data_IF_573163529069
#
_entry.id   IF_573163529069
#
_cell.length_a   1.000
_cell.length_b   1.000
_cell.length_c   1.000
_cell.angle_alpha   90.00
_cell.angle_beta   90.00
_cell.angle_gamma   90.00
#
_symmetry.space_group_name_H-M   'P 1'
#
loop_
_entity.id
_entity.type
_entity.pdbx_description
1 polymer ?
#
# COMPACT_ATOMS: atom_id res chain seq x y z
N UNK A 1 -3.01 5.16 12.93
CA UNK A 1 -3.65 5.24 11.81
C UNK A 1 -4.32 6.04 11.43
N UNK A 2 -4.34 7.42 10.84
CA UNK A 2 -4.87 8.50 10.28
C UNK A 2 -5.37 8.13 8.63
N UNK A 3 -6.52 7.76 8.46
CA UNK A 3 -7.27 7.28 6.98
C UNK A 3 -6.59 8.61 6.36
N UNK A 4 -6.15 9.67 6.83
CA UNK A 4 -5.41 10.74 5.61
C UNK A 4 -4.24 10.59 4.99
N UNK A 5 -3.58 9.61 4.74
CA UNK A 5 -2.66 9.42 3.92
C UNK A 5 -2.90 8.27 2.80
N UNK A 6 -3.66 7.44 3.28
CA UNK A 6 -4.35 6.71 2.25
C UNK A 6 -4.78 7.49 1.05
N UNK A 7 -4.12 7.36 0.19
CA UNK A 7 -4.84 7.47 -1.53
C UNK A 7 -6.21 7.10 -1.79
N UNK A 8 -6.71 8.07 -2.61
CA UNK A 8 -8.14 7.83 -2.90
C UNK A 8 -8.17 6.34 -4.01
N UNK A 9 -7.08 6.04 -4.76
CA UNK A 9 -6.53 4.93 -5.01
C UNK A 9 -6.70 3.89 -4.77
N UNK A 10 -6.19 3.66 -3.19
CA UNK A 10 -6.06 2.46 -2.38
C UNK A 10 -7.41 2.32 -1.77
N UNK A 11 -8.14 3.23 -1.66
CA UNK A 11 -9.37 3.20 -1.01
C UNK A 11 -10.25 2.66 -1.77
N UNK A 12 -10.58 2.68 -3.00
CA UNK A 12 -11.07 2.49 -3.85
C UNK A 12 -10.95 0.99 -4.34
N UNK A 13 -9.48 0.58 -4.02
CA UNK A 13 -9.54 -0.91 -4.81
C UNK A 13 -9.71 -1.88 -3.88
N UNK A 14 -9.80 -3.53 -4.24
CA UNK A 14 -10.46 -4.64 -3.38
C UNK A 14 -9.72 -4.45 -2.22
N UNK A 15 -9.99 -4.85 -1.20
CA UNK A 15 -10.30 -5.39 0.55
C UNK A 15 -8.63 -5.94 0.54
N UNK A 16 -8.04 -6.74 -0.49
CA UNK A 16 -6.98 -7.30 -0.36
C UNK A 16 -5.90 -6.44 -0.22
N UNK A 17 -6.10 -5.63 -1.21
CA UNK A 17 -4.96 -4.46 -1.73
C UNK A 17 -4.95 -3.72 -0.12
N UNK A 18 -5.88 -2.66 0.37
CA UNK A 18 -6.23 -2.32 1.25
C UNK A 18 -5.37 -3.04 2.82
N UNK A 19 -5.48 -4.21 2.37
CA UNK A 19 -5.08 -4.92 3.72
C UNK A 19 -3.61 -5.31 3.54
N UNK A 20 -3.16 -5.78 2.23
CA UNK A 20 -1.36 -6.02 1.78
C UNK A 20 -0.74 -4.23 2.43
N UNK A 21 -1.17 -3.31 1.73
CA UNK A 21 -0.98 -2.05 1.87
C UNK A 21 -0.99 -1.59 3.90
N UNK A 22 -1.63 -1.88 4.65
CA UNK A 22 -1.53 -2.04 5.67
C UNK A 22 -1.02 -2.46 6.61
N UNK A 23 -0.37 -3.60 6.24
CA UNK A 23 0.69 -4.97 6.65
C UNK A 23 2.11 -4.14 6.49
N UNK A 24 2.09 -3.72 5.11
CA UNK A 24 3.64 -3.34 4.58
C UNK A 24 3.48 -1.88 5.02
N UNK A 25 2.87 -0.85 5.35
CA UNK A 25 2.56 0.20 5.97
C UNK A 25 3.53 0.40 7.25
N UNK A 26 2.38 -0.96 8.19
CA UNK A 26 2.79 -0.86 9.69
C UNK A 26 4.47 -1.69 9.87
N UNK A 27 4.86 -2.39 9.06
CA UNK A 27 5.98 -3.19 8.46
C UNK A 27 7.09 -1.64 8.72
N UNK A 28 6.63 -0.97 7.48
CA UNK A 28 7.57 -0.13 7.26
C UNK A 28 7.66 1.42 8.46
N UNK A 29 6.79 1.74 9.03
CA UNK A 29 6.80 2.09 9.90
C UNK A 29 7.68 2.13 11.48
N UNK A 30 7.26 0.62 11.35
CA UNK A 30 8.43 0.11 12.05
C UNK A 30 9.96 0.05 12.26
N UNK A 31 10.09 -0.09 10.75
CA UNK A 31 11.28 0.15 10.51
C UNK A 31 11.90 1.50 10.43
N UNK A 32 11.18 2.71 9.41
CA UNK A 32 11.95 3.62 9.42
C UNK A 32 11.24 5.32 10.22
N UNK A 33 9.88 4.39 10.69
CA UNK A 33 9.31 5.76 11.42
C UNK A 33 8.35 5.82 11.02
N UNK A 34 6.94 6.41 11.34
CA UNK A 34 6.07 7.35 11.07
C UNK A 34 6.49 8.74 10.09
N UNK A 35 6.16 8.46 8.70
CA UNK A 35 6.57 10.03 7.89
C UNK A 35 6.58 9.29 6.29
N UNK A 36 7.08 10.20 5.34
CA UNK A 36 7.39 10.03 3.85
C UNK A 36 8.29 8.69 3.40
N UNK A 37 8.87 8.53 4.41
CA UNK A 37 9.85 7.23 4.31
C UNK A 37 9.46 5.79 4.12
N UNK A 38 7.81 5.63 5.26
CA UNK A 38 7.35 4.40 5.54
C UNK A 38 6.69 4.76 4.32
N UNK A 39 5.78 5.71 4.21
CA UNK A 39 4.95 5.18 2.98
C UNK A 39 5.31 5.13 1.70
N UNK A 40 6.55 5.51 1.02
CA UNK A 40 7.77 4.98 0.30
C UNK A 40 8.06 3.75 0.10
N UNK A 41 8.19 3.46 1.35
CA UNK A 41 8.46 1.81 1.28
C UNK A 41 7.29 0.73 1.45
N UNK A 42 6.11 1.36 1.96
CA UNK A 42 4.84 0.41 1.74
C UNK A 42 4.46 0.26 0.17
N UNK A 43 4.95 1.26 -0.63
CA UNK A 43 4.23 1.24 -1.87
C UNK A 43 5.63 0.61 -2.67
N UNK A 44 6.66 0.41 -2.19
CA UNK A 44 7.71 -0.17 -2.97
C UNK A 44 7.12 -2.01 -2.91
N UNK A 45 6.83 -2.48 -1.87
CA UNK A 45 6.45 -3.48 -1.01
C UNK A 45 5.31 -4.28 -1.77
N UNK A 46 4.15 -2.99 -1.95
CA UNK A 46 2.77 -3.06 -2.67
C UNK A 46 3.04 -3.11 -4.39
N UNK A 47 3.98 -2.66 -4.29
CA UNK A 47 4.03 -2.95 -5.91
C UNK A 47 5.16 -4.05 -6.72
N UNK A 48 5.65 -4.99 -5.66
CA UNK A 48 6.20 -6.17 -5.61
C UNK A 48 4.75 -6.75 -6.24
N UNK A 49 3.63 -7.13 -5.66
CA UNK A 49 2.40 -7.79 -5.45
C UNK A 49 1.44 -7.07 -5.77
N UNK A 50 1.17 -6.41 -6.27
CA UNK A 50 0.09 -5.07 -6.83
C UNK A 50 0.89 -4.41 -8.10
N UNK A 51 0.11 -4.33 -9.06
CA UNK A 51 -0.25 -2.90 -9.94
C UNK A 51 -0.85 -2.38 -10.07
N UNK A 52 -0.74 -0.70 -10.07
CA UNK A 52 -1.17 0.46 -10.25
C UNK A 52 -2.17 0.29 -11.42
N UNK A 53 -3.68 0.03 -11.77
CA UNK A 53 -4.22 -0.02 -13.26
C UNK A 53 -4.57 1.24 -13.57
N UNK A 54 -5.43 2.06 -13.32
CA UNK A 54 -5.56 3.26 -13.39
C UNK A 54 -6.50 4.27 -12.41
N UNK A 55 -7.20 3.69 -11.42
CA UNK A 55 -7.72 4.39 -10.60
C UNK A 55 -7.75 3.65 -9.35
N UNK A 56 -7.33 2.57 -9.69
CA UNK A 56 -7.35 1.29 -8.48
C UNK A 56 -5.87 0.73 -8.49
N UNK A 57 -5.61 -0.50 -7.53
CA UNK A 57 -4.18 -1.39 -7.35
C UNK A 57 -5.40 -2.72 -7.67
N UNK A 58 -4.63 -3.88 -8.25
CA UNK A 58 -4.88 -4.69 -9.19
C UNK A 58 -3.72 -6.19 -8.34
N UNK A 59 -4.25 -6.79 -8.02
CA UNK A 59 -3.33 -7.76 -7.77
C UNK A 59 -2.82 -8.36 -8.62
N UNK A 60 -1.20 -8.48 -8.98
CA UNK A 60 -0.03 -9.48 -9.57
C UNK A 60 -0.50 -10.49 -9.45
N UNK A 61 -1.72 -11.55 -10.16
CA UNK A 61 -1.88 -12.76 -10.57
C UNK A 61 -0.47 -13.55 -10.18
N UNK A 62 -0.03 -14.16 -9.61
CA UNK A 62 1.05 -15.41 -9.79
C UNK A 62 0.38 -16.20 -10.49
N UNK A 63 1.17 -16.52 -11.84
CA UNK A 63 0.08 -17.97 -12.60
C UNK A 63 1.09 -18.96 -11.92
#
# INVERSE_FOLDING_TARGET
MNRFELPQTLRRSSKEVQTAFATAHDSAVRRFGEGDEAQRAAYGVLKESYELATDHWVPKQPE
#
